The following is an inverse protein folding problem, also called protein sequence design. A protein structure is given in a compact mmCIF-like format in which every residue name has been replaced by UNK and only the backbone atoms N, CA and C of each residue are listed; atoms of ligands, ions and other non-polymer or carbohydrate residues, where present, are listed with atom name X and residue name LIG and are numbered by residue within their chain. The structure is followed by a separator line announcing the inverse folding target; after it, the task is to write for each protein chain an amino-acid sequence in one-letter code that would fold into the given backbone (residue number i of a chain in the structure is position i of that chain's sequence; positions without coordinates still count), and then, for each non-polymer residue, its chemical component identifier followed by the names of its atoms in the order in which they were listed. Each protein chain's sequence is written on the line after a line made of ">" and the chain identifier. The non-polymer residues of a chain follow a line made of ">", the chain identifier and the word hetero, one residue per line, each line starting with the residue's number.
data_IF_063403565118
#
_entry.id   IF_063403565118
#
_cell.length_a   1.000
_cell.length_b   1.000
_cell.length_c   1.000
_cell.angle_alpha   90.00
_cell.angle_beta   90.00
_cell.angle_gamma   90.00
#
_symmetry.space_group_name_H-M   'P 1'
#
loop_
_entity.id
_entity.type
_entity.pdbx_description
1 polymer ?
#
# COMPACT_ATOMS: atom_id res chain seq x y z
N UNK A 1 39.10 -6.39 74.12
CA UNK A 1 37.74 -6.00 74.45
C UNK A 1 37.98 -4.82 75.07
N UNK A 2 37.22 -3.94 74.61
CA UNK A 2 36.03 -3.09 75.17
C UNK A 2 35.98 -2.22 73.45
N UNK A 3 34.97 -1.76 73.73
CA UNK A 3 33.58 -1.39 72.57
C UNK A 3 33.42 0.20 72.52
N UNK A 4 32.96 1.03 71.61
CA UNK A 4 32.38 2.04 71.03
C UNK A 4 33.07 2.98 70.92
N UNK A 5 33.31 3.95 70.16
CA UNK A 5 33.60 5.11 70.15
C UNK A 5 32.95 5.70 69.06
N UNK A 6 31.65 6.14 68.92
CA UNK A 6 30.77 6.76 67.27
C UNK A 6 30.88 8.11 67.89
N UNK A 7 32.00 8.63 67.31
CA UNK A 7 31.76 10.19 67.20
C UNK A 7 30.90 10.23 65.90
N UNK A 8 30.30 11.36 65.83
CA UNK A 8 29.32 11.86 65.05
C UNK A 8 29.83 13.14 65.13
N UNK A 9 29.95 12.95 63.27
CA UNK A 9 30.66 14.43 62.83
C UNK A 9 29.14 14.14 61.64
N UNK A 10 28.25 15.67 62.62
CA UNK A 10 27.09 16.14 61.81
C UNK A 10 27.93 16.97 60.48
N UNK A 11 28.05 16.40 59.36
CA UNK A 11 28.60 17.47 58.04
C UNK A 11 27.29 18.69 58.12
N UNK A 12 28.12 19.64 58.06
CA UNK A 12 27.27 20.70 57.90
C UNK A 12 26.87 20.85 56.44
N UNK A 13 25.53 21.23 56.55
CA UNK A 13 24.69 20.84 55.44
C UNK A 13 25.29 22.41 54.52
N UNK A 14 25.73 22.03 53.03
CA UNK A 14 26.61 23.00 51.80
C UNK A 14 25.32 24.50 52.09
N UNK A 15 26.12 25.40 52.78
CA UNK A 15 25.40 26.96 52.72
C UNK A 15 26.00 27.40 51.05
N UNK A 16 24.92 27.70 50.43
CA UNK A 16 24.29 28.23 48.74
C UNK A 16 24.26 29.61 48.59
N UNK A 17 24.15 29.87 49.38
CA UNK A 17 24.05 31.48 49.72
C UNK A 17 25.88 32.27 49.03
N UNK A 18 25.52 32.48 47.55
CA UNK A 18 26.12 33.96 47.34
C UNK A 18 27.81 33.63 46.81
N UNK A 19 28.19 32.10 45.95
CA UNK A 19 29.17 31.51 45.86
C UNK A 19 28.54 31.05 44.25
N UNK A 20 29.04 32.22 43.10
CA UNK A 20 29.27 31.40 41.81
C UNK A 20 29.64 30.22 41.51
N UNK A 21 28.74 29.42 40.63
CA UNK A 21 29.13 28.30 40.51
C UNK A 21 30.03 28.28 39.37
N UNK A 22 31.80 28.15 39.57
CA UNK A 22 32.34 27.55 38.36
C UNK A 22 32.33 26.49 38.01
N UNK A 23 31.95 26.16 36.91
CA UNK A 23 32.15 25.02 36.12
C UNK A 23 33.22 25.05 35.48
N UNK A 24 34.05 23.42 35.68
CA UNK A 24 35.33 23.69 35.11
C UNK A 24 35.56 23.71 33.95
N UNK A 25 36.32 24.35 33.29
CA UNK A 25 36.48 24.66 31.69
C UNK A 25 36.46 23.31 30.78
N UNK A 26 36.46 22.34 31.55
CA UNK A 26 36.74 21.03 30.81
C UNK A 26 35.12 20.08 30.54
N UNK A 27 34.31 20.62 31.28
CA UNK A 27 33.37 20.01 31.00
C UNK A 27 32.46 20.09 29.39
N UNK A 28 32.76 19.06 28.39
CA UNK A 28 31.78 19.24 27.38
C UNK A 28 30.54 19.13 27.63
N UNK A 29 29.62 19.65 28.08
CA UNK A 29 28.28 19.29 28.33
C UNK A 29 27.51 19.11 26.68
N UNK A 30 27.49 17.91 26.87
CA UNK A 30 26.76 17.84 25.40
C UNK A 30 25.78 18.12 25.88
N UNK A 31 25.11 19.09 25.44
CA UNK A 31 23.70 19.59 25.01
C UNK A 31 23.22 18.90 23.97
N UNK A 32 22.48 17.83 23.75
CA UNK A 32 21.79 17.38 22.95
C UNK A 32 20.87 18.82 22.40
N UNK A 33 21.54 19.61 21.76
CA UNK A 33 20.37 20.36 20.86
C UNK A 33 19.67 19.19 20.27
N UNK A 34 18.08 19.45 20.33
CA UNK A 34 16.92 18.92 19.86
C UNK A 34 17.26 19.80 18.32
N UNK A 35 18.30 19.06 17.43
CA UNK A 35 18.45 19.62 16.16
C UNK A 35 17.17 18.96 15.43
N UNK A 36 16.24 19.72 15.30
CA UNK A 36 15.00 20.30 14.28
C UNK A 36 15.94 20.83 13.13
N UNK A 37 16.56 19.69 12.54
CA UNK A 37 17.13 20.10 11.07
C UNK A 37 16.18 21.01 9.98
N UNK A 38 15.86 21.46 10.04
CA UNK A 38 14.85 22.45 9.08
C UNK A 38 15.39 22.39 7.84
N UNK A 39 15.74 21.67 6.57
CA UNK A 39 15.24 21.50 5.32
C UNK A 39 15.80 22.81 5.04
N UNK A 40 17.50 22.69 4.50
CA UNK A 40 18.03 23.16 3.70
C UNK A 40 18.37 22.83 2.39
N UNK A 41 18.11 21.53 2.00
CA UNK A 41 18.28 20.39 0.85
C UNK A 41 16.70 20.33 0.37
N UNK A 42 15.65 20.92 0.50
CA UNK A 42 14.45 21.14 0.02
C UNK A 42 14.43 21.39 -1.62
N UNK A 43 14.87 22.95 -1.39
CA UNK A 43 15.22 23.87 -2.97
C UNK A 43 15.27 22.65 -4.28
N UNK A 44 16.56 22.79 -4.12
CA UNK A 44 17.54 21.48 -5.25
C UNK A 44 16.57 20.29 -5.54
N UNK A 45 16.36 19.53 -4.40
CA UNK A 45 15.49 18.46 -4.65
C UNK A 45 14.31 18.50 -4.74
N UNK A 46 13.18 19.09 -4.49
CA UNK A 46 11.97 20.02 -5.12
C UNK A 46 11.95 20.30 -6.41
N UNK A 47 13.10 20.86 -6.86
CA UNK A 47 13.03 21.47 -8.54
C UNK A 47 13.81 19.81 -9.38
N UNK A 48 14.65 19.07 -8.56
CA UNK A 48 15.05 17.74 -9.36
C UNK A 48 13.82 16.99 -9.19
N UNK A 49 13.01 16.58 -8.65
CA UNK A 49 11.57 16.04 -8.81
C UNK A 49 10.80 16.27 -9.88
N UNK A 50 10.78 17.96 -9.60
CA UNK A 50 9.61 18.41 -10.56
C UNK A 50 10.44 18.22 -12.07
N UNK A 51 11.53 18.20 -12.21
CA UNK A 51 12.19 18.23 -13.77
C UNK A 51 12.21 16.87 -14.07
N UNK A 52 12.53 15.30 -13.05
CA UNK A 52 12.36 14.52 -13.44
C UNK A 52 10.53 14.11 -13.66
N UNK A 53 9.48 14.83 -12.91
CA UNK A 53 8.00 14.19 -13.16
C UNK A 53 8.07 14.90 -14.63
N UNK A 54 8.27 16.23 -15.07
CA UNK A 54 8.07 16.71 -16.52
C UNK A 54 8.54 15.84 -17.76
N UNK A 55 9.49 15.34 -17.69
CA UNK A 55 10.52 14.25 -18.10
C UNK A 55 9.71 13.21 -18.72
N UNK A 56 9.08 12.65 -17.68
CA UNK A 56 7.91 11.31 -17.52
C UNK A 56 6.77 11.91 -17.93
N UNK A 57 6.26 12.92 -17.73
CA UNK A 57 5.07 13.48 -18.53
C UNK A 57 5.05 13.97 -19.79
N UNK A 58 6.46 14.43 -20.15
CA UNK A 58 6.78 14.60 -21.86
C UNK A 58 6.82 13.05 -22.41
N UNK A 59 7.83 12.03 -21.76
CA UNK A 59 7.95 10.99 -22.37
C UNK A 59 6.66 10.38 -22.37
N UNK A 60 5.66 9.77 -21.87
CA UNK A 60 4.30 9.52 -21.66
C UNK A 60 3.30 9.90 -22.41
N UNK A 61 3.41 11.75 -22.50
CA UNK A 61 2.76 12.30 -23.60
C UNK A 61 2.83 11.99 -24.80
N UNK A 62 4.23 11.90 -25.72
CA UNK A 62 4.90 11.83 -26.79
C UNK A 62 4.54 10.34 -27.06
N UNK A 63 4.66 9.30 -26.08
CA UNK A 63 4.53 7.70 -26.23
C UNK A 63 2.77 7.26 -26.61
N UNK A 64 2.00 8.23 -25.67
CA UNK A 64 0.47 8.22 -26.08
C UNK A 64 -0.01 8.53 -27.16
N UNK A 65 0.85 10.11 -27.54
CA UNK A 65 0.23 10.14 -29.36
C UNK A 65 1.03 9.30 -30.47
N UNK A 66 1.87 8.27 -30.11
CA UNK A 66 2.72 7.55 -30.99
C UNK A 66 1.62 6.44 -31.02
N UNK A 67 1.16 5.53 -29.82
CA UNK A 67 0.29 4.63 -29.90
C UNK A 67 -1.12 5.26 -30.56
N UNK A 68 -1.67 6.18 -30.55
CA UNK A 68 -3.02 6.70 -30.77
C UNK A 68 -3.06 6.76 -32.54
N UNK A 69 -1.99 6.86 -33.37
CA UNK A 69 -1.78 7.20 -34.89
C UNK A 69 -1.89 5.89 -35.61
N UNK A 70 -3.04 4.57 -34.79
CA UNK A 70 -3.11 3.56 -35.58
C UNK A 70 -4.10 3.49 -35.46
N UNK A 71 -5.12 4.28 -36.45
CA UNK A 71 -6.26 3.47 -37.91
C UNK A 71 -5.34 3.27 -38.67
N UNK A 72 -4.64 2.06 -38.32
CA UNK A 72 -4.67 1.11 -39.45
C UNK A 72 -5.98 0.92 -40.01
N UNK A 73 -6.57 2.20 -40.57
CA UNK A 73 -7.86 1.46 -41.67
C UNK A 73 -7.86 0.14 -42.38
N UNK A 74 -7.91 -1.21 -41.93
CA UNK A 74 -7.16 -2.44 -42.58
C UNK A 74 -8.12 -1.92 -43.69
N UNK A 75 -7.97 -2.15 -45.13
CA UNK A 75 -8.69 -2.15 -46.25
C UNK A 75 -10.11 -2.61 -45.82
N UNK A 76 -11.24 -2.41 -46.30
CA UNK A 76 -12.19 -2.50 -46.07
C UNK A 76 -12.34 -4.40 -46.42
N UNK A 77 -12.27 -5.24 -45.45
CA UNK A 77 -11.98 -6.38 -45.81
C UNK A 77 -13.41 -6.95 -46.45
N UNK A 78 -13.46 -6.48 -47.83
CA UNK A 78 -15.27 -7.44 -48.56
C UNK A 78 -15.35 -9.10 -48.21
N UNK A 79 -15.55 -8.99 -47.08
CA UNK A 79 -16.18 -10.36 -46.83
C UNK A 79 -16.99 -10.89 -47.76
N UNK A 80 -16.75 -12.01 -48.72
CA UNK A 80 -18.18 -12.62 -49.35
C UNK A 80 -19.41 -12.26 -48.73
N UNK A 81 -20.17 -11.69 -49.60
CA UNK A 81 -21.48 -12.54 -49.77
C UNK A 81 -21.47 -13.23 -49.19
N UNK A 82 -23.06 -13.52 -48.92
CA UNK A 82 -23.22 -15.28 -48.65
C UNK A 82 -23.39 -15.92 -49.55
N UNK A 83 -23.57 -15.30 -50.97
CA UNK A 83 -23.77 -15.82 -52.23
C UNK A 83 -22.43 -16.21 -52.84
N UNK A 84 -21.46 -15.39 -52.37
CA UNK A 84 -20.03 -15.66 -52.86
C UNK A 84 -18.92 -16.87 -52.21
N UNK A 85 -19.70 -17.05 -50.79
CA UNK A 85 -19.33 -18.12 -50.05
C UNK A 85 -19.33 -19.28 -50.05
N UNK A 86 -18.51 -19.86 -51.25
CA UNK A 86 -18.93 -21.29 -51.62
C UNK A 86 -18.19 -22.59 -50.12
N UNK A 87 -17.98 -22.00 -49.18
CA UNK A 87 -17.46 -22.78 -48.47
C UNK A 87 -18.46 -23.99 -47.62
N UNK A 88 -18.24 -25.17 -47.59
CA UNK A 88 -19.27 -25.84 -47.12
C UNK A 88 -19.47 -25.52 -45.41
N UNK A 89 -20.74 -25.26 -45.20
CA UNK A 89 -21.06 -24.77 -43.39
C UNK A 89 -20.62 -25.34 -42.97
N UNK A 90 -18.99 -25.22 -42.23
CA UNK A 90 -18.73 -25.97 -40.95
C UNK A 90 -19.05 -26.49 -40.19
N UNK A 91 -19.86 -27.56 -39.88
CA UNK A 91 -20.37 -28.23 -38.65
C UNK A 91 -19.36 -28.02 -37.48
N UNK A 92 -17.93 -27.34 -37.67
CA UNK A 92 -16.90 -27.30 -36.38
C UNK A 92 -17.42 -25.88 -35.87
N UNK A 93 -17.74 -25.57 -36.72
CA UNK A 93 -17.88 -23.13 -36.65
C UNK A 93 -19.04 -23.07 -35.99
N UNK A 94 -20.12 -23.99 -36.49
CA UNK A 94 -21.55 -23.98 -35.60
C UNK A 94 -21.03 -24.23 -34.23
N UNK A 95 -20.28 -25.61 -34.06
CA UNK A 95 -20.01 -26.51 -32.58
C UNK A 95 -19.34 -25.35 -31.72
N UNK A 96 -18.37 -24.96 -32.31
CA UNK A 96 -17.73 -23.53 -31.38
C UNK A 96 -18.38 -22.75 -31.34
N UNK A 97 -19.67 -22.16 -31.64
CA UNK A 97 -20.58 -20.77 -31.37
C UNK A 97 -21.24 -21.68 -29.94
N UNK A 98 -21.81 -22.51 -30.61
CA UNK A 98 -22.28 -23.55 -29.19
C UNK A 98 -21.88 -23.39 -28.38
N UNK A 99 -20.64 -24.06 -28.27
CA UNK A 99 -19.75 -24.44 -27.11
C UNK A 99 -19.50 -22.98 -26.13
N UNK A 100 -19.31 -21.69 -26.93
CA UNK A 100 -19.26 -20.44 -26.40
C UNK A 100 -20.49 -19.81 -25.49
N UNK A 101 -21.81 -20.28 -26.22
CA UNK A 101 -22.94 -20.00 -25.42
C UNK A 101 -23.31 -21.33 -23.92
N UNK A 102 -22.76 -22.29 -24.17
CA UNK A 102 -22.74 -23.10 -23.08
C UNK A 102 -21.72 -22.60 -21.91
N UNK A 103 -20.51 -21.89 -22.19
CA UNK A 103 -18.96 -21.35 -21.45
C UNK A 103 -19.91 -20.10 -20.35
N UNK A 104 -21.02 -19.50 -20.56
CA UNK A 104 -21.52 -18.45 -19.97
C UNK A 104 -22.88 -19.12 -19.11
N UNK A 105 -22.54 -19.80 -18.20
CA UNK A 105 -23.92 -20.40 -17.09
C UNK A 105 -23.89 -18.86 -16.07
N UNK A 106 -22.58 -17.92 -16.11
CA UNK A 106 -22.81 -16.76 -15.26
C UNK A 106 -23.69 -15.78 -16.08
N UNK A 107 -24.42 -15.60 -16.66
CA UNK A 107 -24.94 -14.46 -17.88
C UNK A 107 -26.52 -14.92 -17.78
N UNK A 108 -27.07 -15.61 -17.08
CA UNK A 108 -28.44 -16.25 -16.66
C UNK A 108 -28.70 -15.67 -15.31
N UNK A 109 -29.57 -14.61 -15.06
CA UNK A 109 -29.65 -13.59 -13.72
C UNK A 109 -30.26 -15.13 -12.40
N UNK A 110 -30.77 -16.36 -13.11
CA UNK A 110 -31.53 -16.58 -12.17
C UNK A 110 -30.29 -18.35 -11.71
N UNK A 111 -28.89 -18.64 -12.33
CA UNK A 111 -27.67 -18.94 -12.24
C UNK A 111 -26.66 -18.48 -11.01
N UNK A 112 -27.10 -16.68 -11.19
CA UNK A 112 -26.13 -16.22 -10.32
C UNK A 112 -27.24 -15.97 -8.81
N UNK A 113 -28.23 -15.96 -9.11
CA UNK A 113 -29.36 -16.09 -7.96
C UNK A 113 -29.03 -17.82 -7.17
N UNK A 114 -29.19 -18.56 -7.49
CA UNK A 114 -29.22 -19.96 -7.29
C UNK A 114 -27.26 -20.33 -6.64
N UNK A 115 -26.36 -19.47 -7.00
CA UNK A 115 -24.90 -19.75 -6.71
C UNK A 115 -24.84 -18.64 -5.13
N UNK A 116 -25.73 -17.82 -5.68
CA UNK A 116 -26.00 -16.58 -4.00
C UNK A 116 -26.62 -17.46 -3.16
N UNK A 117 -28.04 -18.51 -2.99
CA UNK A 117 -28.32 -19.35 -2.55
C UNK A 117 -27.82 -20.36 -2.10
N UNK A 118 -26.97 -20.99 -2.61
CA UNK A 118 -26.33 -22.08 -2.57
C UNK A 118 -24.56 -21.94 -1.67
N UNK A 119 -24.38 -20.60 -1.36
CA UNK A 119 -23.33 -20.29 -0.91
C UNK A 119 -24.07 -19.75 0.59
N UNK A 120 -23.51 -20.57 1.60
CA UNK A 120 -23.59 -21.31 3.28
C UNK A 120 -23.22 -19.82 3.76
N UNK A 121 -23.99 -18.50 3.38
CA UNK A 121 -23.84 -17.52 4.31
C UNK A 121 -24.37 -17.32 5.73
N UNK A 122 -24.97 -18.76 6.02
CA UNK A 122 -25.19 -18.53 7.55
C UNK A 122 -24.03 -19.70 8.64
N UNK A 123 -23.23 -20.20 7.93
CA UNK A 123 -22.19 -20.53 8.32
C UNK A 123 -21.20 -19.36 8.48
N UNK A 124 -20.67 -18.64 7.15
CA UNK A 124 -19.84 -17.57 7.48
C UNK A 124 -20.22 -16.63 8.25
N UNK A 125 -21.06 -16.37 8.65
CA UNK A 125 -21.55 -15.53 10.00
C UNK A 125 -20.82 -15.96 11.28
N UNK A 126 -21.22 -17.50 11.50
CA UNK A 126 -20.79 -18.39 12.70
C UNK A 126 -19.44 -18.37 13.10
N UNK A 127 -18.93 -18.47 11.42
CA UNK A 127 -17.24 -18.46 11.46
C UNK A 127 -16.22 -16.91 11.77
N UNK A 128 -16.96 -15.98 11.33
CA UNK A 128 -16.47 -14.76 11.69
C UNK A 128 -17.06 -14.29 13.35
N UNK A 129 -18.07 -14.85 13.71
CA UNK A 129 -18.25 -14.40 15.49
C UNK A 129 -16.97 -15.63 16.09
N UNK A 130 -16.64 -16.75 15.78
CA UNK A 130 -15.77 -17.82 16.53
C UNK A 130 -14.29 -17.28 16.02
N UNK A 131 -14.34 -16.39 15.41
CA UNK A 131 -12.96 -15.92 14.75
C UNK A 131 -13.12 -15.04 16.02
N UNK A 132 -13.88 -14.16 15.90
CA UNK A 132 -13.84 -12.70 17.12
C UNK A 132 -13.91 -13.22 18.14
N UNK A 133 -14.45 -14.06 18.51
CA UNK A 133 -14.25 -14.62 19.89
C UNK A 133 -13.40 -15.61 20.56
N UNK A 134 -12.30 -16.09 19.35
CA UNK A 134 -10.78 -16.09 19.59
C UNK A 134 -9.70 -14.96 19.64
N UNK A 135 -9.94 -14.20 18.46
CA UNK A 135 -9.21 -12.43 18.90
C UNK A 135 -9.42 -11.81 20.01
N UNK A 136 -10.66 -12.04 20.75
CA UNK A 136 -10.91 -11.27 21.98
C UNK A 136 -10.22 -11.78 23.01
N UNK A 137 -10.34 -12.84 23.07
CA UNK A 137 -9.71 -14.27 23.90
C UNK A 137 -7.94 -14.15 24.15
N UNK A 138 -7.59 -14.20 23.12
CA UNK A 138 -6.04 -13.71 22.41
C UNK A 138 -5.69 -12.30 23.30
N UNK A 139 -6.28 -10.96 23.04
CA UNK A 139 -6.09 -10.08 23.57
C UNK A 139 -6.32 -9.65 25.17
N UNK A 140 -6.75 -10.78 25.53
CA UNK A 140 -7.27 -10.74 26.85
C UNK A 140 -5.67 -11.50 28.11
N UNK A 141 -5.15 -12.11 27.12
CA UNK A 141 -4.10 -13.09 27.89
C UNK A 141 -3.03 -11.85 27.63
#
# INVERSE_FOLDING_TARGET
>A
MNPNEEHHNETPAPNINGEEMIIPENMEVTRLTEQTKSSVITGPILFTLAIILAVILGGLYYWFNIMDKNPSEAPPVERPTADENNEPESTTAEAQADAMTVTSPSDEIGAIESDLEATDLESLDAELDAIDAELDAALQE
#
